data_IF_984495226830
#
_entry.id   IF_984495226830
#
_cell.length_a   1.000
_cell.length_b   1.000
_cell.length_c   1.000
_cell.angle_alpha   90.00
_cell.angle_beta   90.00
_cell.angle_gamma   90.00
#
_symmetry.space_group_name_H-M   'P 1'
#
loop_
_entity.id
_entity.type
_entity.pdbx_description
1 polymer ?
#
# COMPACT_ATOMS: atom_id res chain seq x y z
N UNK A 1 -30.71 0.56 3.42
CA UNK A 1 -30.44 1.18 2.32
C UNK A 1 -28.64 0.94 3.22
N UNK A 2 -28.06 0.08 2.20
CA UNK A 2 -27.01 -0.24 2.62
C UNK A 2 -25.63 0.48 1.48
N UNK A 3 -25.14 1.51 2.33
CA UNK A 3 -24.27 2.16 1.01
C UNK A 3 -22.73 1.38 1.09
N UNK A 4 -22.39 0.42 0.17
CA UNK A 4 -20.98 0.14 -0.23
C UNK A 4 -20.14 0.59 -0.40
N UNK A 5 -18.95 1.67 0.21
CA UNK A 5 -18.04 1.97 -0.64
C UNK A 5 -17.48 1.02 -0.84
N UNK A 6 -17.21 1.54 -2.32
CA UNK A 6 -15.67 0.82 -3.05
C UNK A 6 -14.60 1.68 -3.08
N UNK A 7 -13.88 1.16 -2.26
CA UNK A 7 -12.29 1.44 -2.09
C UNK A 7 -11.25 0.93 -3.79
N UNK A 8 -10.90 1.96 -4.07
CA UNK A 8 -10.65 2.03 -5.49
C UNK A 8 -9.19 2.16 -5.50
N UNK A 9 -8.21 1.22 -4.56
CA UNK A 9 -6.84 1.33 -4.58
C UNK A 9 -6.29 1.27 -6.20
N UNK A 10 -6.02 2.84 -7.09
CA UNK A 10 -5.33 2.72 -8.18
C UNK A 10 -4.09 2.86 -8.41
N UNK A 11 -3.34 1.96 -8.09
CA UNK A 11 -1.64 1.88 -8.45
C UNK A 11 -1.46 2.28 -10.02
N UNK A 12 -1.13 3.54 -10.28
CA UNK A 12 -0.66 4.37 -11.94
C UNK A 12 0.37 3.43 -11.71
N UNK A 13 1.00 2.74 -12.82
CA UNK A 13 1.65 1.86 -13.50
C UNK A 13 2.59 2.98 -14.13
N UNK A 14 3.07 3.45 -13.47
CA UNK A 14 3.99 4.40 -13.71
C UNK A 14 5.35 2.93 -13.83
N UNK A 15 5.79 2.41 -14.84
CA UNK A 15 6.66 2.26 -14.97
C UNK A 15 7.53 2.93 -15.20
N UNK A 16 8.74 3.81 -14.29
CA UNK A 16 9.79 3.97 -14.55
C UNK A 16 11.03 3.42 -15.15
N UNK A 17 10.80 3.25 -16.08
CA UNK A 17 11.81 2.60 -17.19
C UNK A 17 12.83 3.34 -17.20
N UNK A 18 13.54 4.17 -16.31
CA UNK A 18 14.46 4.96 -16.08
C UNK A 18 15.80 4.46 -16.95
N UNK A 19 16.15 4.56 -17.95
CA UNK A 19 17.46 4.71 -18.68
C UNK A 19 18.31 6.10 -18.10
N UNK A 20 19.12 5.66 -17.37
CA UNK A 20 19.97 6.66 -16.14
C UNK A 20 20.30 7.63 -16.72
N UNK A 21 19.44 8.77 -16.82
CA UNK A 21 19.46 10.43 -16.79
C UNK A 21 19.13 11.18 -16.05
N UNK A 22 20.36 11.92 -15.80
CA UNK A 22 20.87 13.02 -14.27
C UNK A 22 19.34 12.71 -13.67
N UNK A 23 19.79 11.81 -12.52
CA UNK A 23 18.50 11.07 -11.31
C UNK A 23 18.20 12.38 -10.32
N UNK A 24 17.78 13.50 -10.74
CA UNK A 24 17.06 14.30 -10.01
C UNK A 24 15.24 13.95 -9.95
N UNK A 25 14.94 14.20 -8.67
CA UNK A 25 13.16 13.31 -8.57
C UNK A 25 12.97 14.91 -8.75
N UNK A 26 11.43 14.86 -9.96
CA UNK A 26 10.66 16.18 -9.79
C UNK A 26 10.79 17.22 -8.56
N UNK A 27 10.53 18.50 -9.09
CA UNK A 27 10.28 19.38 -7.73
C UNK A 27 8.75 19.52 -7.47
N UNK A 28 8.59 19.14 -5.48
CA UNK A 28 7.21 19.26 -5.36
C UNK A 28 7.13 18.10 -4.23
N UNK A 29 6.05 17.60 -3.60
CA UNK A 29 5.77 16.37 -2.28
C UNK A 29 5.10 15.49 -3.23
N UNK A 30 5.81 14.42 -2.90
CA UNK A 30 5.23 13.07 -3.10
C UNK A 30 5.90 12.01 -1.84
N UNK A 31 5.07 10.96 -2.25
CA UNK A 31 5.81 9.76 -1.49
C UNK A 31 5.34 8.43 -1.84
N UNK A 32 6.40 7.78 -2.04
CA UNK A 32 6.66 6.95 -2.93
C UNK A 32 6.58 5.35 -1.50
N UNK A 33 6.24 4.21 -2.20
CA UNK A 33 5.93 2.88 -0.84
C UNK A 33 7.82 2.70 -1.04
N UNK A 34 7.98 2.45 0.01
CA UNK A 34 9.13 2.01 0.23
C UNK A 34 9.87 0.39 0.17
N UNK A 35 10.62 0.63 -0.60
CA UNK A 35 11.42 -0.78 -1.42
C UNK A 35 11.82 -1.85 -0.04
N UNK A 36 12.07 -2.80 -0.72
CA UNK A 36 12.48 -4.01 0.06
C UNK A 36 13.95 -3.80 0.60
N UNK A 37 14.79 -2.92 0.30
CA UNK A 37 15.87 -1.80 1.43
C UNK A 37 15.90 -1.66 2.71
N UNK A 38 14.70 -1.60 2.76
CA UNK A 38 14.14 -0.48 4.18
C UNK A 38 14.82 0.55 4.44
N UNK A 39 15.55 1.65 3.13
CA UNK A 39 15.77 2.67 3.39
C UNK A 39 15.21 3.92 2.66
N UNK A 40 15.29 4.82 2.78
CA UNK A 40 14.62 5.88 1.65
C UNK A 40 15.54 6.88 1.28
N UNK A 41 15.31 7.24 -0.05
CA UNK A 41 16.31 7.86 -0.66
C UNK A 41 16.96 8.92 -0.09
N UNK A 42 18.08 9.42 -0.72
CA UNK A 42 18.02 11.37 -0.02
C UNK A 42 17.23 12.21 -0.41
N UNK A 43 17.13 12.72 0.83
CA UNK A 43 16.07 14.16 0.64
C UNK A 43 14.88 13.96 0.79
N UNK A 44 14.66 12.12 1.21
CA UNK A 44 13.05 11.46 1.82
C UNK A 44 12.89 11.16 3.50
N UNK A 45 11.99 11.63 3.66
CA UNK A 45 11.55 11.07 5.08
C UNK A 45 10.60 9.70 5.52
N UNK A 46 11.11 9.03 6.05
CA UNK A 46 9.91 7.76 6.38
C UNK A 46 8.73 8.08 7.25
N UNK A 47 7.62 7.80 6.43
CA UNK A 47 6.33 7.70 6.97
C UNK A 47 5.81 6.63 6.98
N UNK A 48 5.38 6.20 8.49
CA UNK A 48 4.02 5.19 8.59
C UNK A 48 2.50 5.64 8.43
N UNK A 49 1.98 4.88 7.67
CA UNK A 49 0.58 5.00 7.90
C UNK A 49 -0.04 3.66 7.83
N UNK A 50 -0.85 3.38 8.90
CA UNK A 50 -1.43 2.62 9.85
C UNK A 50 -2.98 2.54 8.97
N UNK A 51 -3.54 1.67 8.52
CA UNK A 51 -4.66 1.46 8.34
C UNK A 51 -5.55 0.19 9.23
N UNK A 52 -6.57 0.24 9.98
CA UNK A 52 -7.49 -0.51 10.47
C UNK A 52 -8.82 -0.66 9.65
N UNK A 53 -9.25 -1.69 9.38
CA UNK A 53 -10.68 -1.45 8.15
C UNK A 53 -11.17 -3.22 9.00
N UNK A 54 -12.52 -2.65 9.27
CA UNK A 54 -13.54 -3.65 9.93
C UNK A 54 -14.00 -4.80 8.85
N UNK A 55 -13.39 -6.13 9.29
CA UNK A 55 -13.73 -7.78 8.37
C UNK A 55 -14.94 -7.68 7.44
N UNK A 56 -15.68 -7.05 6.53
CA UNK A 56 -16.73 -8.08 6.02
C UNK A 56 -16.38 -8.97 5.52
N UNK A 57 -15.44 -9.30 4.99
CA UNK A 57 -15.01 -10.64 4.16
C UNK A 57 -13.70 -11.33 4.75
N UNK A 58 -14.21 -12.81 5.20
CA UNK A 58 -13.00 -13.60 5.75
C UNK A 58 -12.36 -13.48 4.50
N UNK A 59 -10.74 -14.23 4.80
CA UNK A 59 -9.66 -14.27 3.91
C UNK A 59 -9.85 -15.71 3.03
N UNK A 60 -10.38 -16.38 3.70
CA UNK A 60 -11.57 -18.39 3.27
C UNK A 60 -12.44 -17.77 2.39
N UNK A 61 -13.17 -16.66 2.10
CA UNK A 61 -13.81 -16.79 1.52
C UNK A 61 -13.83 -16.22 0.00
N UNK A 62 -14.27 -16.66 -0.52
CA UNK A 62 -14.30 -16.69 -1.95
C UNK A 62 -15.29 -15.76 -2.78
N UNK A 63 -15.26 -15.02 -3.51
CA UNK A 63 -16.16 -14.07 -4.63
C UNK A 63 -17.21 -15.11 -5.71
N UNK A 64 -17.59 -14.62 -6.35
CA UNK A 64 -18.59 -15.18 -7.04
C UNK A 64 -17.97 -15.94 -8.68
N UNK A 65 -16.77 -15.60 -8.51
CA UNK A 65 -16.25 -16.15 -9.45
C UNK A 65 -14.68 -17.06 -8.95
N UNK A 66 -14.88 -17.57 -7.89
CA UNK A 66 -14.21 -18.33 -7.36
C UNK A 66 -12.47 -17.70 -6.83
N UNK A 67 -12.46 -16.51 -6.92
CA UNK A 67 -11.25 -16.33 -6.17
C UNK A 67 -11.17 -15.54 -4.86
N UNK A 68 -10.21 -15.18 -4.22
CA UNK A 68 -9.96 -15.38 -2.94
C UNK A 68 -10.67 -13.61 -2.94
N UNK A 69 -11.72 -13.64 -1.87
CA UNK A 69 -12.19 -12.14 -1.32
C UNK A 69 -11.23 -11.38 -1.34
N UNK A 70 -9.89 -11.56 -0.18
CA UNK A 70 -9.03 -11.04 0.39
C UNK A 70 -7.55 -11.73 0.36
N UNK A 71 -6.46 -10.90 -0.16
CA UNK A 71 -5.26 -11.55 -0.55
C UNK A 71 -4.21 -11.00 0.73
N UNK A 72 -4.03 -11.61 1.66
CA UNK A 72 -2.79 -10.79 2.67
C UNK A 72 -1.55 -11.24 2.05
N UNK A 73 -0.63 -10.70 2.29
CA UNK A 73 0.81 -10.23 2.33
C UNK A 73 1.70 -9.24 2.25
N UNK A 74 3.07 -9.33 2.17
CA UNK A 74 3.69 -8.43 2.03
C UNK A 74 4.45 -7.64 0.58
N UNK A 75 4.75 -6.65 0.40
CA UNK A 75 5.05 -5.75 -0.78
C UNK A 75 6.27 -4.69 0.34
N UNK A 76 7.30 -4.75 -0.65
CA UNK A 76 8.77 -4.08 0.34
C UNK A 76 8.46 -4.30 1.71
N UNK A 77 8.33 -2.84 2.48
CA UNK A 77 8.15 -2.94 3.66
C UNK A 77 6.86 -3.12 4.01
N UNK A 78 5.93 -2.43 3.38
CA UNK A 78 4.28 -2.92 3.93
C UNK A 78 3.51 -3.66 3.83
N UNK A 79 2.72 -4.22 4.91
CA UNK A 79 2.10 -5.95 5.16
C UNK A 79 0.56 -5.05 5.20
N UNK A 80 -0.12 -6.41 4.57
CA UNK A 80 -1.84 -5.94 5.08
C UNK A 80 -1.63 -7.38 5.66
N UNK A 81 -2.49 -7.55 6.94
CA UNK A 81 -2.84 -8.65 7.67
C UNK A 81 -3.87 -8.78 8.36
N UNK A 82 -4.24 -9.50 9.07
CA UNK A 82 -5.73 -10.21 9.36
C UNK A 82 -5.27 -10.42 11.16
N UNK A 83 -6.21 -9.29 11.92
CA UNK A 83 -6.46 -9.40 13.04
C UNK A 83 -7.57 -9.82 13.69
N UNK A 84 -7.62 -11.44 13.61
CA UNK A 84 -8.62 -12.47 14.30
C UNK A 84 -9.32 -11.98 15.51
N UNK A 85 -8.63 -11.20 16.73
CA UNK A 85 -9.22 -10.92 17.90
C UNK A 85 -10.25 -9.73 17.69
N UNK A 86 -9.69 -8.85 16.56
CA UNK A 86 -10.30 -7.79 16.19
C UNK A 86 -11.25 -7.28 15.03
N UNK A 87 -11.07 -8.66 14.63
CA UNK A 87 -12.18 -8.55 12.83
C UNK A 87 -11.99 -7.41 12.36
N UNK A 88 -10.25 -7.36 12.21
CA UNK A 88 -10.19 -6.27 11.50
C UNK A 88 -9.14 -6.66 10.24
N UNK A 89 -8.73 -6.24 9.48
CA UNK A 89 -7.77 -5.89 8.40
C UNK A 89 -6.88 -4.94 8.64
N UNK A 90 -5.62 -5.33 8.87
CA UNK A 90 -4.65 -3.94 9.17
C UNK A 90 -3.55 -3.73 8.23
N UNK A 91 -3.77 -2.57 7.22
CA UNK A 91 -2.77 -2.62 6.27
C UNK A 91 -1.54 -1.75 7.07
N UNK A 92 -0.42 -1.74 6.92
CA UNK A 92 0.66 -0.83 7.30
C UNK A 92 1.13 -0.41 6.12
N UNK A 93 1.25 0.79 5.59
CA UNK A 93 2.15 0.91 4.63
C UNK A 93 3.45 2.07 5.17
N UNK A 94 4.38 1.31 4.58
CA UNK A 94 6.11 1.97 4.56
C UNK A 94 6.15 3.15 3.70
N UNK A 95 6.05 4.45 3.70
CA UNK A 95 6.56 5.28 2.54
C UNK A 95 7.53 6.24 2.86
N UNK A 96 8.13 6.49 1.65
CA UNK A 96 9.26 7.45 1.42
C UNK A 96 8.74 8.80 0.80
N UNK A 97 8.35 9.92 2.04
CA UNK A 97 8.23 10.83 1.56
C UNK A 97 8.95 12.24 1.53
N UNK A 98 9.26 13.08 0.02
CA UNK A 98 10.09 14.29 0.34
C UNK A 98 9.12 15.61 0.28
N UNK A 99 9.24 16.06 1.45
CA UNK A 99 8.77 17.24 1.49
C UNK A 99 9.40 18.04 1.05
N UNK A 100 8.55 19.62 0.70
CA UNK A 100 8.67 20.47 -0.64
C UNK A 100 9.92 21.22 0.03
#
# INVERSE_FOLDING_TARGET
MILFFTITVSFGEGLIRGKRSDSTWPSGAYCILQGSSGSCPTGFSMKNVRLSVQQHYKEAESMGDGKRAVKTGSFGASDLKSLKFDDAYVLDLNTCCKDN
#
